data_IF_712080475165
#
_entry.id   IF_712080475165
#
_cell.length_a   1.000
_cell.length_b   1.000
_cell.length_c   1.000
_cell.angle_alpha   90.00
_cell.angle_beta   90.00
_cell.angle_gamma   90.00
#
_symmetry.space_group_name_H-M   'P 1'
#
loop_
_entity.id
_entity.type
_entity.pdbx_description
1 polymer ?
#
# COMPACT_ATOMS: atom_id res chain seq x y z
N UNK A 1 -10.24 5.43 -13.98
CA UNK A 1 -10.06 4.17 -13.33
C UNK A 1 -10.40 3.60 -11.77
N UNK A 2 -10.66 2.63 -11.40
CA UNK A 2 -10.92 2.25 -10.03
C UNK A 2 -9.89 1.36 -9.67
N UNK A 3 -9.94 0.96 -8.36
CA UNK A 3 -8.86 0.06 -7.55
C UNK A 3 -10.04 -0.04 -6.24
N UNK A 4 -9.82 -1.39 -5.75
CA UNK A 4 -10.15 -2.42 -4.65
C UNK A 4 -9.21 -2.73 -3.75
N UNK A 5 -9.23 -2.30 -2.72
CA UNK A 5 -7.69 -2.28 -1.93
C UNK A 5 -8.46 -3.48 -0.93
N UNK A 6 -7.81 -4.61 -0.32
CA UNK A 6 -7.75 -5.11 1.16
C UNK A 6 -7.30 -4.60 2.05
N UNK A 7 -7.94 -4.17 3.01
CA UNK A 7 -7.40 -4.31 4.35
C UNK A 7 -7.53 -5.03 5.51
N UNK A 8 -6.15 -5.12 6.08
CA UNK A 8 -6.44 -6.18 7.57
C UNK A 8 -5.99 -5.66 8.41
N UNK A 9 -6.69 -5.72 9.68
CA UNK A 9 -6.18 -5.08 10.85
C UNK A 9 -4.97 -5.35 11.62
N UNK A 10 -4.30 -3.81 11.71
CA UNK A 10 -3.13 -3.86 12.29
C UNK A 10 -2.73 -4.94 13.72
N UNK A 11 -1.87 -5.95 13.60
CA UNK A 11 -1.34 -6.60 14.73
C UNK A 11 -0.10 -6.60 14.90
N UNK A 12 0.68 -5.55 15.70
CA UNK A 12 2.25 -5.24 15.92
C UNK A 12 3.42 -5.21 14.26
N UNK A 13 2.21 -5.19 13.18
CA UNK A 13 3.26 -5.35 11.66
C UNK A 13 3.80 -4.28 11.34
N UNK A 14 4.95 -3.61 11.17
CA UNK A 14 5.62 -2.25 10.55
C UNK A 14 4.72 -2.63 8.99
N UNK A 15 4.57 -1.87 8.50
CA UNK A 15 4.10 -1.59 6.96
C UNK A 15 3.06 0.04 6.84
N UNK A 16 2.72 0.05 5.59
CA UNK A 16 2.13 0.79 5.23
C UNK A 16 0.66 0.65 4.94
N UNK A 17 -0.22 1.45 4.87
CA UNK A 17 -1.81 1.34 5.23
C UNK A 17 -2.81 2.37 4.48
N UNK A 18 -4.18 2.21 4.74
CA UNK A 18 -5.22 3.22 4.10
C UNK A 18 -5.24 4.21 5.02
N UNK A 19 -4.77 5.55 4.35
CA UNK A 19 -5.27 7.09 4.76
C UNK A 19 -6.20 7.59 4.03
N UNK A 20 -6.36 8.62 4.89
CA UNK A 20 -6.64 10.43 4.08
C UNK A 20 -5.46 10.64 3.80
N UNK A 21 -5.22 11.54 3.02
CA UNK A 21 -4.14 12.06 2.11
C UNK A 21 -4.43 13.39 2.07
N UNK A 22 -4.62 14.79 2.20
CA UNK A 22 -4.69 15.84 2.02
C UNK A 22 -3.58 16.30 0.68
N UNK A 23 -4.28 16.75 -0.09
CA UNK A 23 -3.13 17.21 -1.71
C UNK A 23 -3.31 18.39 -1.62
N UNK A 24 -1.98 18.91 -2.58
CA UNK A 24 -1.69 20.32 -2.74
C UNK A 24 -3.06 21.34 -2.84
N UNK A 25 -3.80 21.06 -3.57
CA UNK A 25 -5.01 21.45 -3.54
C UNK A 25 -5.90 21.14 -2.67
N UNK A 26 -5.78 21.05 -1.83
CA UNK A 26 -6.61 20.78 -0.45
C UNK A 26 -7.84 19.38 -0.42
N UNK A 27 -7.73 18.72 -1.56
CA UNK A 27 -8.54 17.84 -1.89
C UNK A 27 -7.77 16.98 -1.06
N UNK A 28 -8.99 15.99 -0.13
CA UNK A 28 -8.87 14.49 0.72
C UNK A 28 -9.18 13.58 -0.29
N UNK A 29 -8.04 12.41 -0.41
CA UNK A 29 -8.36 11.14 -0.91
C UNK A 29 -7.83 10.20 -0.01
N UNK A 30 -8.53 9.69 -0.51
CA UNK A 30 -7.92 7.88 0.20
C UNK A 30 -6.59 7.15 -0.95
N UNK A 31 -5.62 7.15 0.04
CA UNK A 31 -4.30 6.57 -0.14
C UNK A 31 -4.02 5.05 0.64
N UNK A 32 -3.12 4.31 -0.18
CA UNK A 32 -2.30 3.74 0.66
C UNK A 32 -0.82 4.38 0.83
N UNK A 33 -0.62 4.82 1.54
CA UNK A 33 0.78 5.46 1.99
C UNK A 33 1.77 4.21 3.15
N UNK A 34 2.55 4.25 2.37
CA UNK A 34 3.93 3.58 2.96
C UNK A 34 4.69 4.10 3.93
N UNK A 35 5.15 3.63 5.18
CA UNK A 35 5.77 3.94 6.56
C UNK A 35 7.00 5.05 6.00
N UNK A 36 7.76 5.07 4.85
CA UNK A 36 8.68 5.84 4.21
C UNK A 36 8.10 7.32 3.54
N UNK A 37 6.94 7.10 3.79
CA UNK A 37 6.67 8.66 3.20
C UNK A 37 5.92 9.44 4.06
N UNK A 38 6.20 8.93 5.29
CA UNK A 38 5.56 9.62 6.57
C UNK A 38 6.47 10.29 7.61
N UNK A 39 6.56 11.72 7.37
CA UNK A 39 7.47 12.62 8.18
C UNK A 39 7.83 12.03 9.81
N UNK A 40 8.44 10.70 10.21
CA UNK A 40 8.25 10.20 11.70
C UNK A 40 8.70 11.73 12.50
N UNK A 41 9.58 12.76 12.01
CA UNK A 41 10.23 13.81 13.05
C UNK A 41 8.69 14.91 13.10
N UNK A 42 7.71 14.58 12.55
CA UNK A 42 6.35 15.28 12.44
C UNK A 42 5.53 14.35 13.63
N UNK A 43 5.25 15.12 14.77
CA UNK A 43 4.19 14.26 15.67
C UNK A 43 2.98 13.93 15.54
N UNK A 44 2.31 15.04 14.67
CA UNK A 44 1.15 14.82 14.19
C UNK A 44 1.22 13.73 13.34
N UNK A 45 1.70 13.52 12.22
CA UNK A 45 1.88 12.77 11.25
C UNK A 45 2.19 11.13 12.03
N UNK A 46 3.47 11.25 13.12
CA UNK A 46 3.53 9.62 13.68
C UNK A 46 2.39 9.16 14.52
N UNK A 47 1.83 10.38 14.91
CA UNK A 47 0.42 10.14 15.86
C UNK A 47 -0.74 8.98 15.27
N UNK A 48 -1.02 9.46 14.00
CA UNK A 48 -2.28 8.96 12.94
C UNK A 48 -1.46 7.88 12.51
N UNK A 49 0.03 7.74 11.98
CA UNK A 49 0.45 6.37 11.58
C UNK A 49 0.37 5.35 12.99
N UNK A 50 1.03 5.63 14.83
CA UNK A 50 1.00 4.71 15.31
C UNK A 50 -0.99 3.91 15.48
N UNK A 51 -1.84 5.22 15.49
CA UNK A 51 -3.17 4.77 15.80
C UNK A 51 -3.65 4.63 14.42
N UNK A 52 -3.14 4.28 13.27
CA UNK A 52 -3.99 3.32 12.16
C UNK A 52 -4.37 2.08 13.08
N UNK A 53 -5.53 1.72 12.27
CA UNK A 53 -5.82 0.22 12.76
C UNK A 53 -6.06 -0.86 11.88
N UNK A 54 -5.48 -0.24 10.60
CA UNK A 54 -5.51 -1.18 9.31
C UNK A 54 -3.74 -0.97 8.02
N UNK A 55 -3.26 -2.11 7.84
CA UNK A 55 -2.48 -2.07 6.88
C UNK A 55 -2.76 -2.44 5.50
N UNK A 56 -2.52 -2.35 4.30
CA UNK A 56 -3.01 -2.57 3.29
C UNK A 56 -2.34 -3.81 2.90
N UNK A 57 -2.13 -5.24 2.57
CA UNK A 57 -1.76 -6.19 2.02
C UNK A 57 -1.84 -6.33 0.52
N UNK A 58 -1.06 -7.03 -0.09
CA UNK A 58 -1.05 -6.30 -1.75
C UNK A 58 -1.97 -7.53 -2.56
N UNK A 59 -3.64 -6.85 -2.13
CA UNK A 59 -5.03 -7.68 -2.65
C UNK A 59 -5.20 -6.34 -3.54
N UNK A 60 -5.14 -6.06 -4.58
CA UNK A 60 -5.95 -5.06 -5.33
C UNK A 60 -7.09 -5.55 -5.89
N UNK A 61 -7.68 -5.19 -6.97
CA UNK A 61 -8.72 -5.65 -8.02
C UNK A 61 -8.87 -4.03 -8.39
N UNK A 62 -8.32 -3.92 -10.02
CA UNK A 62 -8.27 -3.06 -10.70
C UNK A 62 -8.99 -3.02 -12.05
N UNK A 63 -9.68 -1.85 -12.25
CA UNK A 63 -10.48 -1.37 -13.31
C UNK A 63 -10.11 -0.42 -14.20
N UNK A 64 -9.65 -0.83 -15.01
CA UNK A 64 -8.73 -0.29 -16.40
C UNK A 64 -9.56 0.25 -17.19
N UNK A 65 -10.20 -0.45 -17.51
CA UNK A 65 -11.04 0.09 -18.77
C UNK A 65 -12.51 1.01 -18.44
N UNK A 66 -13.27 1.81 -19.24
CA UNK A 66 -13.81 2.71 -19.61
C UNK A 66 -14.90 1.66 -19.26
N UNK A 67 -16.54 2.48 -19.41
CA UNK A 67 -17.75 1.76 -19.48
C UNK A 67 -18.19 0.86 -20.58
N UNK A 68 -17.22 1.60 -22.16
CA UNK A 68 -17.39 1.45 -23.55
C UNK A 68 -16.21 0.23 -23.83
N UNK A 69 -15.39 -0.31 -22.69
CA UNK A 69 -14.60 -1.28 -22.94
C UNK A 69 -13.20 -0.71 -23.14
N UNK A 70 -12.65 0.73 -23.73
CA UNK A 70 -11.57 1.50 -23.85
C UNK A 70 -10.54 0.96 -22.55
N UNK A 71 -9.54 1.34 -22.73
CA UNK A 71 -8.50 0.93 -21.71
C UNK A 71 -8.24 2.52 -21.72
N UNK A 72 -7.78 2.95 -20.25
CA UNK A 72 -7.27 3.77 -19.60
C UNK A 72 -5.93 4.33 -20.00
N UNK A 73 -5.87 5.43 -20.16
CA UNK A 73 -4.04 5.80 -20.13
C UNK A 73 -3.84 6.05 -18.63
N UNK A 74 -3.39 5.28 -18.11
CA UNK A 74 -2.72 5.00 -16.52
C UNK A 74 -2.22 5.74 -16.17
N UNK A 75 -0.92 5.96 -17.09
CA UNK A 75 0.12 7.17 -16.66
C UNK A 75 -0.61 8.71 -16.29
N UNK A 76 -1.88 9.22 -17.14
CA UNK A 76 -2.19 10.54 -16.69
C UNK A 76 -3.14 10.15 -15.49
N UNK A 77 -3.51 9.04 -14.81
CA UNK A 77 -3.78 8.68 -13.39
C UNK A 77 -2.80 8.66 -11.74
N UNK A 78 -1.49 8.81 -12.60
CA UNK A 78 -0.58 8.43 -11.21
C UNK A 78 -0.04 10.13 -11.10
N UNK A 79 0.45 10.09 -9.86
CA UNK A 79 1.06 11.55 -9.08
C UNK A 79 2.61 11.58 -9.14
N UNK A 80 3.55 12.13 -10.09
CA UNK A 80 4.60 12.18 -10.28
C UNK A 80 5.33 12.56 -9.47
N UNK A 81 4.65 13.53 -8.04
CA UNK A 81 5.59 14.22 -7.06
C UNK A 81 5.55 12.83 -5.70
N UNK A 82 4.97 11.96 -5.74
CA UNK A 82 4.77 10.79 -4.77
C UNK A 82 6.01 9.90 -4.99
N UNK A 83 7.06 10.08 -5.69
CA UNK A 83 8.61 9.80 -5.37
C UNK A 83 8.88 9.73 -3.81
N UNK A 84 9.72 8.35 -3.40
CA UNK A 84 10.33 8.68 -2.04
C UNK A 84 11.74 7.94 -2.54
N UNK A 85 12.38 8.61 -1.16
CA UNK A 85 14.05 8.16 -1.48
C UNK A 85 13.61 7.42 -0.29
N UNK A 86 14.56 6.10 -0.58
CA UNK A 86 14.68 4.47 0.56
C UNK A 86 16.12 4.79 1.07
N UNK A 87 16.51 4.48 1.86
CA UNK A 87 17.68 3.44 2.34
C UNK A 87 17.56 1.91 2.33
N UNK A 88 18.57 1.55 1.40
CA UNK A 88 19.16 0.06 0.70
C UNK A 88 20.02 -0.25 1.40
N UNK A 89 20.65 -1.41 1.71
CA UNK A 89 21.75 -1.75 1.75
C UNK A 89 22.35 -2.99 0.46
N UNK A 90 23.31 -2.46 -0.23
CA UNK A 90 23.93 -3.71 -0.99
C UNK A 90 25.26 -3.69 -0.92
N UNK A 91 25.88 -4.88 -0.54
CA UNK A 91 27.20 -5.53 -0.85
C UNK A 91 27.85 -5.39 0.45
N UNK A 92 26.58 -4.60 1.66
CA UNK A 92 27.51 -3.86 3.11
C UNK A 92 27.37 -2.61 3.23
N UNK A 93 26.93 -1.77 1.89
CA UNK A 93 26.70 -0.25 1.58
C UNK A 93 25.57 0.38 2.20
N UNK A 94 25.50 1.32 2.73
CA UNK A 94 24.22 2.10 2.50
C UNK A 94 23.73 2.42 0.98
N UNK A 95 22.94 2.58 0.59
CA UNK A 95 22.84 3.15 -0.88
C UNK A 95 20.91 3.53 -0.86
N UNK A 96 20.87 5.34 -0.84
CA UNK A 96 19.76 5.87 -1.08
C UNK A 96 19.49 5.61 -2.78
N UNK A 97 18.41 4.91 -2.82
CA UNK A 97 17.86 4.58 -3.80
C UNK A 97 16.08 5.58 -4.32
N UNK A 98 16.31 6.43 -5.30
CA UNK A 98 14.80 7.23 -5.47
C UNK A 98 13.82 6.22 -6.06
N UNK A 99 12.62 5.92 -5.56
CA UNK A 99 11.88 4.95 -5.97
C UNK A 99 10.77 6.12 -6.65
N UNK A 100 10.37 5.69 -7.90
CA UNK A 100 9.46 6.49 -8.09
C UNK A 100 8.30 6.02 -8.23
N UNK A 101 6.77 6.88 -8.28
CA UNK A 101 5.22 6.03 -8.21
C UNK A 101 5.19 5.19 -8.80
N UNK A 102 4.72 4.04 -7.95
CA UNK A 102 4.58 2.94 -8.32
C UNK A 102 3.33 2.34 -7.41
N UNK A 103 2.95 1.10 -7.65
CA UNK A 103 2.04 0.44 -7.10
C UNK A 103 1.51 1.17 -5.81
N UNK A 104 2.26 1.45 -5.06
CA UNK A 104 1.76 1.71 -3.75
C UNK A 104 1.98 3.43 -3.19
N UNK A 105 2.88 3.72 -3.74
CA UNK A 105 3.11 5.09 -3.83
C UNK A 105 2.91 6.14 -5.07
N UNK A 106 1.61 6.18 -5.67
CA UNK A 106 1.08 7.23 -5.87
C UNK A 106 0.66 7.40 -7.59
N UNK A 107 1.17 5.59 -8.23
CA UNK A 107 0.91 5.16 -9.18
C UNK A 107 -0.69 5.17 -9.56
N UNK A 108 -1.23 5.53 -8.67
CA UNK A 108 -2.93 5.07 -8.53
C UNK A 108 -3.25 6.23 -7.86
N UNK A 109 -2.72 7.36 -7.79
CA UNK A 109 -2.93 8.67 -7.13
C UNK A 109 -4.23 9.18 -7.26
N UNK A 110 -4.75 9.27 -8.35
CA UNK A 110 -6.44 9.71 -9.07
C UNK A 110 -7.16 8.42 -9.55
N UNK A 111 -6.62 7.70 -9.02
CA UNK A 111 -7.93 6.33 -9.33
C UNK A 111 -9.09 6.56 -8.26
N UNK A 112 -10.31 6.09 -8.40
CA UNK A 112 -11.25 6.16 -7.47
C UNK A 112 -10.73 4.80 -6.77
N UNK A 113 -11.29 5.25 -5.11
CA UNK A 113 -10.16 4.17 -4.41
C UNK A 113 -11.49 3.48 -3.11
N UNK A 114 -11.44 2.46 -3.13
CA UNK A 114 -12.66 1.40 -2.34
C UNK A 114 -11.24 0.88 -1.42
N UNK A 115 -11.36 0.58 0.11
CA UNK A 115 -11.25 0.01 0.99
C UNK A 115 -11.87 -1.10 1.67
N UNK A 116 -11.76 -2.20 1.51
CA UNK A 116 -12.59 -3.85 1.84
C UNK A 116 -11.10 -3.94 3.20
N UNK A 117 -12.23 -4.36 4.33
CA UNK A 117 -11.75 -5.34 5.24
C UNK A 117 -12.03 -6.44 4.71
N UNK A 118 -10.63 -7.33 4.76
CA UNK A 118 -10.54 -8.64 4.07
C UNK A 118 -9.89 -9.73 6.02
N UNK A 119 -10.26 -10.71 6.06
CA UNK A 119 -9.96 -11.70 7.34
C UNK A 119 -8.50 -11.91 7.37
N UNK A 120 -7.82 -11.61 8.24
CA UNK A 120 -6.36 -11.63 8.87
C UNK A 120 -5.55 -13.18 7.90
N UNK A 121 -6.51 -14.39 7.70
CA UNK A 121 -6.11 -15.16 6.81
C UNK A 121 -5.59 -14.99 5.40
N UNK A 122 -6.12 -13.68 4.96
CA UNK A 122 -5.41 -13.68 3.14
C UNK A 122 -4.31 -13.02 3.63
N UNK A 123 -3.51 -12.57 4.39
CA UNK A 123 -1.94 -12.05 4.39
C UNK A 123 -1.39 -13.22 5.49
N UNK A 124 -0.94 -13.99 4.36
CA UNK A 124 0.20 -14.87 5.36
C UNK A 124 1.13 -15.30 4.10
N UNK A 125 1.82 -14.48 3.90
CA UNK A 125 3.56 -13.97 3.72
C UNK A 125 4.00 -15.69 4.35
N UNK A 126 4.89 -16.14 2.78
CA UNK A 126 5.76 -16.87 3.06
C UNK A 126 7.11 -16.55 3.23
N UNK A 127 8.41 -16.14 4.03
CA UNK A 127 9.28 -15.70 4.16
C UNK A 127 10.46 -16.18 4.83
N UNK A 128 10.49 -17.63 5.43
CA UNK A 128 10.84 -18.88 5.56
C UNK A 128 10.68 -20.50 5.14
N UNK A 129 10.94 -21.12 5.16
CA UNK A 129 10.34 -22.39 4.77
C UNK A 129 9.33 -22.74 5.78
N UNK A 130 9.52 -22.59 6.84
CA UNK A 130 8.72 -23.19 7.97
C UNK A 130 7.47 -22.48 8.09
N UNK A 131 7.88 -21.48 7.48
CA UNK A 131 5.90 -20.58 7.01
C UNK A 131 4.58 -21.53 6.53
N UNK A 132 5.43 -22.81 5.80
CA UNK A 132 4.95 -23.56 4.54
C UNK A 132 3.99 -24.51 6.00
N UNK A 133 4.49 -24.56 7.11
CA UNK A 133 4.08 -25.53 7.62
C UNK A 133 2.75 -24.94 8.65
N UNK A 134 2.61 -23.75 8.72
CA UNK A 134 1.74 -22.91 9.47
C UNK A 134 0.26 -23.36 8.82
N UNK A 135 -0.69 -23.24 9.44
CA UNK A 135 -2.16 -24.09 9.72
C UNK A 135 -3.08 -23.50 8.08
N UNK A 136 -2.54 -21.89 8.12
CA UNK A 136 -2.91 -21.43 6.84
C UNK A 136 -2.25 -21.85 5.55
N UNK A 137 -1.26 -22.11 5.25
CA UNK A 137 -0.42 -22.87 4.42
C UNK A 137 -0.99 -24.46 3.74
N UNK A 138 -1.47 -25.09 4.94
CA UNK A 138 -1.99 -26.49 4.90
C UNK A 138 -3.61 -26.35 4.53
N UNK A 139 -3.28 -27.84 3.16
CA UNK A 139 -4.60 -28.39 3.04
C UNK A 139 -5.37 -28.51 4.24
N UNK A 140 -7.12 -27.79 3.78
CA UNK A 140 -8.29 -28.13 4.92
C UNK A 140 -8.24 -30.09 4.64
N UNK A 141 -7.74 -30.66 6.15
CA UNK A 141 -7.87 -32.04 6.49
C UNK A 141 -9.61 -32.37 6.06
N UNK A 142 -10.05 -32.46 5.55
CA UNK A 142 -11.85 -33.26 5.43
C UNK A 142 -11.97 -34.27 6.09
#
# INVERSE_FOLDING_TARGET
>A
PLRVCGMVKKENHPGGGPFWVKGENGEITKQVVETAQVNLSDNNQLKILEEASHFSPVDFICGVKDYRGNHFDLEKFSNPDTGLITTKSKDGKELKALELPGLWNGGMYYWLTVFVEVPKITFNPVKEINDLLKPEHQPLIS
#
